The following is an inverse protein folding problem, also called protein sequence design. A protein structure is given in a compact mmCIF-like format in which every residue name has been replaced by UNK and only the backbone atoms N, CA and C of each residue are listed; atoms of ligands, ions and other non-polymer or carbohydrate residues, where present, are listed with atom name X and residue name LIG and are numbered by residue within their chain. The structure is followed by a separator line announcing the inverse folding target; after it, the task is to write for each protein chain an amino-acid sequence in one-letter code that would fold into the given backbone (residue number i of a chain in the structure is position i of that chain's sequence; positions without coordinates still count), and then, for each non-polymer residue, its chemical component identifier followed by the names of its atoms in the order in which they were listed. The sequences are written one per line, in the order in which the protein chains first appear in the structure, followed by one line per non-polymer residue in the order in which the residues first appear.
data_IF_016901329905
#
_entry.id   IF_016901329905
#
_cell.length_a   1.000
_cell.length_b   1.000
_cell.length_c   1.000
_cell.angle_alpha   90.00
_cell.angle_beta   90.00
_cell.angle_gamma   90.00
#
_symmetry.space_group_name_H-M   'P 1'
#
loop_
_entity.id
_entity.type
_entity.pdbx_description
1 polymer ?
#
# COMPACT_ATOMS: atom_id res chain seq x y z
N UNK A 1 -16.23 -16.78 28.12
CA UNK A 1 -15.52 -16.50 26.58
C UNK A 1 -14.06 -17.11 26.41
N UNK A 2 -13.98 -17.93 25.53
CA UNK A 2 -12.38 -18.05 25.06
C UNK A 2 -11.69 -17.30 25.09
N UNK A 3 -10.05 -17.11 25.68
CA UNK A 3 -8.89 -16.16 25.62
C UNK A 3 -8.94 -16.48 24.05
N UNK A 4 -9.21 -16.11 23.43
CA UNK A 4 -9.33 -16.12 21.73
C UNK A 4 -10.43 -15.42 20.78
N UNK A 5 -11.70 -15.68 21.68
CA UNK A 5 -12.72 -14.75 21.22
C UNK A 5 -12.44 -13.24 22.04
N UNK A 6 -12.34 -13.13 23.04
CA UNK A 6 -11.55 -11.47 23.90
C UNK A 6 -10.53 -10.87 22.84
N UNK A 7 -9.91 -11.91 22.49
CA UNK A 7 -8.53 -11.00 22.14
C UNK A 7 -8.91 -10.91 20.52
N UNK A 8 -9.75 -11.24 20.26
CA UNK A 8 -10.51 -11.24 18.71
C UNK A 8 -11.74 -9.69 18.74
N UNK A 9 -12.34 -9.76 19.15
CA UNK A 9 -12.92 -8.32 19.77
C UNK A 9 -12.70 -7.58 20.23
N UNK A 10 -11.49 -7.50 20.66
CA UNK A 10 -10.64 -6.52 21.49
C UNK A 10 -9.74 -5.75 20.53
N UNK A 11 -8.78 -6.75 19.85
CA UNK A 11 -9.07 -5.89 18.28
C UNK A 11 -9.37 -5.16 17.86
N UNK A 12 -10.60 -6.16 16.96
CA UNK A 12 -11.54 -5.50 16.11
C UNK A 12 -12.16 -4.24 16.68
N UNK A 13 -12.13 -3.95 18.28
CA UNK A 13 -12.56 -2.64 18.92
C UNK A 13 -11.42 -1.64 19.12
N UNK A 14 -9.94 -2.15 18.94
CA UNK A 14 -8.91 -1.11 18.93
C UNK A 14 -9.34 -0.50 16.83
N UNK A 15 -9.57 -1.22 16.23
CA UNK A 15 -9.34 -0.69 14.61
C UNK A 15 -10.40 0.11 14.21
N UNK A 16 -11.68 -0.20 14.77
CA UNK A 16 -12.90 0.60 14.49
C UNK A 16 -12.42 2.42 15.81
N UNK A 17 -12.26 1.89 17.09
CA UNK A 17 -11.74 3.31 17.96
C UNK A 17 -10.56 3.86 17.09
N UNK A 18 -9.61 3.56 16.22
CA UNK A 18 -8.54 3.91 15.73
C UNK A 18 -9.46 4.88 14.44
N UNK A 19 -10.73 4.09 13.98
CA UNK A 19 -11.01 4.47 12.38
C UNK A 19 -12.36 5.57 12.84
N UNK A 20 -12.52 5.59 14.39
CA UNK A 20 -12.93 6.79 14.52
C UNK A 20 -12.55 8.16 14.92
N UNK A 21 -11.30 8.08 15.37
CA UNK A 21 -10.65 8.80 15.74
C UNK A 21 -10.46 9.62 15.10
N UNK A 22 -9.35 8.54 13.67
CA UNK A 22 -8.69 9.67 12.58
C UNK A 22 -10.18 10.16 11.94
N UNK A 23 -11.11 9.30 11.39
CA UNK A 23 -12.05 10.11 10.34
C UNK A 23 -12.01 11.79 10.61
N UNK A 24 -11.66 12.06 11.71
CA UNK A 24 -11.74 14.19 11.64
C UNK A 24 -10.80 14.70 11.25
N UNK A 25 -10.12 13.73 10.60
CA UNK A 25 -8.59 14.44 9.82
C UNK A 25 -8.95 14.22 8.02
N UNK A 26 -9.94 13.64 7.94
CA UNK A 26 -9.95 13.97 6.32
C UNK A 26 -10.95 14.50 5.84
N UNK A 27 -10.45 15.74 5.24
CA UNK A 27 -11.27 17.04 5.10
C UNK A 27 -11.28 17.10 3.92
N UNK A 28 -10.10 16.62 3.13
CA UNK A 28 -10.04 16.75 1.61
C UNK A 28 -9.51 15.32 0.83
N UNK A 29 -10.51 15.13 -0.03
CA UNK A 29 -9.44 14.09 -0.82
C UNK A 29 -8.43 14.10 -1.17
N UNK A 30 -7.33 14.60 -0.91
CA UNK A 30 -5.99 14.43 -0.73
C UNK A 30 -6.03 13.84 0.92
N UNK A 31 -6.38 14.30 2.02
CA UNK A 31 -6.22 14.17 2.78
C UNK A 31 -6.30 12.58 3.21
N UNK A 32 -7.75 12.21 2.32
CA UNK A 32 -8.33 10.75 2.15
C UNK A 32 -7.15 9.67 1.70
N UNK A 33 -6.73 10.69 0.52
CA UNK A 33 -5.82 9.14 -0.50
C UNK A 33 -4.65 9.12 0.15
N UNK A 34 -3.67 10.05 0.65
CA UNK A 34 -2.19 10.55 0.84
C UNK A 34 -2.18 10.91 2.04
N UNK A 35 -3.07 10.90 2.51
CA UNK A 35 -3.08 11.31 4.32
C UNK A 35 -2.43 12.89 4.46
N UNK A 36 -2.78 13.81 3.42
CA UNK A 36 -2.28 15.39 3.18
C UNK A 36 -0.62 15.09 3.19
N UNK A 37 -0.05 14.46 2.63
CA UNK A 37 1.34 14.07 2.40
C UNK A 37 2.08 13.98 3.83
N UNK A 38 1.43 14.11 4.80
CA UNK A 38 2.29 14.37 6.55
C UNK A 38 2.69 13.41 6.85
N UNK A 39 2.28 12.08 6.64
CA UNK A 39 3.08 10.96 6.99
C UNK A 39 4.35 10.64 6.64
N UNK A 40 5.29 10.60 8.28
CA UNK A 40 6.62 10.55 8.28
C UNK A 40 6.76 8.81 7.27
N UNK A 41 8.22 8.96 6.83
CA UNK A 41 8.63 8.01 5.98
C UNK A 41 8.38 6.45 6.71
N UNK A 42 8.81 6.15 8.23
CA UNK A 42 8.45 5.26 8.76
C UNK A 42 6.60 4.74 8.35
N UNK A 43 6.08 5.28 8.90
CA UNK A 43 4.89 5.11 8.69
C UNK A 43 4.40 4.58 7.44
N UNK A 44 4.40 5.60 6.53
CA UNK A 44 4.42 4.84 4.92
C UNK A 44 5.26 3.57 4.41
N UNK A 45 6.39 3.72 5.21
CA UNK A 45 6.89 2.36 4.70
C UNK A 45 6.05 1.01 5.19
N UNK A 46 5.77 1.19 6.05
CA UNK A 46 5.55 0.10 7.48
C UNK A 46 3.99 -0.62 6.49
N UNK A 47 3.26 0.91 6.85
CA UNK A 47 1.29 0.74 6.07
C UNK A 47 1.40 0.20 4.71
N UNK A 48 2.58 0.58 3.79
CA UNK A 48 2.73 0.21 2.03
C UNK A 48 2.80 -1.36 2.50
N UNK A 49 4.12 -2.00 3.44
CA UNK A 49 4.27 -3.49 3.62
C UNK A 49 3.08 -4.21 3.98
N UNK A 50 2.53 -3.53 5.44
CA UNK A 50 0.93 -4.34 5.93
C UNK A 50 0.42 -4.38 4.28
N UNK A 51 0.11 -3.37 3.71
CA UNK A 51 -0.63 -3.93 2.51
C UNK A 51 -1.01 -4.84 1.49
N UNK A 52 0.52 -4.90 1.18
CA UNK A 52 1.51 -6.13 0.48
C UNK A 52 0.97 -7.15 0.81
N UNK A 53 1.49 -7.64 2.30
CA UNK A 53 1.51 -8.83 3.34
C UNK A 53 0.77 -8.85 3.80
N UNK A 54 -0.71 -9.51 3.45
CA UNK A 54 -1.62 -9.61 4.38
C UNK A 54 -2.09 -11.45 4.32
N UNK A 55 -2.88 -12.07 3.21
CA UNK A 55 -2.64 -13.46 3.14
C UNK A 55 -1.85 -13.99 2.69
N UNK A 56 -0.59 -13.36 2.08
CA UNK A 56 0.23 -14.06 1.26
C UNK A 56 1.64 -14.69 1.81
N UNK A 57 1.71 -13.75 3.13
CA UNK A 57 2.85 -14.30 4.03
C UNK A 57 2.67 -15.29 4.42
N UNK A 58 1.39 -15.72 5.15
CA UNK A 58 1.39 -16.45 6.11
C UNK A 58 0.42 -18.03 5.80
N UNK A 59 -0.25 -17.61 4.41
CA UNK A 59 -0.85 -18.97 3.47
C UNK A 59 -0.12 -19.26 2.35
N UNK A 60 0.43 -18.33 1.69
CA UNK A 60 0.84 -18.28 0.54
C UNK A 60 2.22 -19.13 0.29
N UNK A 61 2.76 -18.29 0.72
CA UNK A 61 4.43 -19.02 0.88
C UNK A 61 4.96 -20.02 1.50
N UNK A 62 3.97 -19.83 2.97
CA UNK A 62 4.27 -21.33 3.77
C UNK A 62 3.86 -22.67 3.06
N UNK A 63 2.48 -22.03 2.19
CA UNK A 63 1.72 -23.37 1.58
C UNK A 63 2.73 -24.17 0.31
N UNK A 64 3.33 -22.87 -0.28
CA UNK A 64 3.73 -23.12 -1.54
C UNK A 64 5.35 -24.16 -0.78
N UNK A 65 6.13 -23.50 -0.08
CA UNK A 65 7.41 -23.72 0.49
C UNK A 65 7.07 -25.78 0.64
N UNK A 66 5.90 -25.73 1.50
CA UNK A 66 5.52 -26.91 1.94
C UNK A 66 5.26 -27.51 1.20
N UNK A 67 4.91 -27.42 -0.22
CA UNK A 67 4.43 -28.57 -1.10
C UNK A 67 6.30 -28.61 -2.25
N UNK A 68 6.48 -27.74 -2.17
CA UNK A 68 7.74 -27.42 -3.32
C UNK A 68 8.94 -27.69 -3.18
N UNK A 69 8.91 -27.09 -1.53
CA UNK A 69 10.26 -27.56 -0.57
C UNK A 69 10.76 -25.97 -0.67
N UNK A 70 12.06 -26.13 0.12
CA UNK A 70 12.62 -24.95 0.20
C UNK A 70 13.84 -24.36 -0.93
N UNK A 71 13.93 -24.78 -2.21
CA UNK A 71 13.68 -24.01 -3.72
C UNK A 71 12.90 -22.76 -3.59
N UNK A 72 11.56 -22.67 -3.25
CA UNK A 72 10.71 -21.50 -2.85
C UNK A 72 11.19 -20.29 -2.21
N UNK A 73 12.05 -20.51 -1.52
CA UNK A 73 12.94 -19.45 -1.36
C UNK A 73 13.49 -18.06 -1.51
N UNK A 74 13.62 -18.27 -2.89
CA UNK A 74 13.86 -17.60 -3.91
C UNK A 74 12.82 -16.91 -4.54
N UNK A 75 11.66 -16.80 -3.98
CA UNK A 75 10.61 -15.81 -4.33
C UNK A 75 10.40 -15.30 -2.92
N UNK A 76 11.19 -14.88 -1.89
CA UNK A 76 11.74 -13.87 -1.15
C UNK A 76 12.84 -13.37 -1.55
N UNK A 77 13.72 -13.69 -1.83
CA UNK A 77 14.94 -13.01 -2.40
C UNK A 77 14.46 -12.16 -3.45
N UNK A 78 13.93 -12.72 -4.80
CA UNK A 78 13.16 -11.80 -5.64
C UNK A 78 12.02 -10.80 -5.62
N UNK A 79 11.14 -11.38 -4.63
CA UNK A 79 10.10 -9.81 -3.91
C UNK A 79 10.93 -9.26 -3.36
N UNK A 80 12.23 -9.43 -2.23
CA UNK A 80 12.53 -8.20 -1.61
C UNK A 80 13.24 -7.39 -2.53
N UNK A 81 14.30 -8.14 -3.52
CA UNK A 81 15.33 -7.12 -4.27
C UNK A 81 14.23 -6.52 -5.42
N UNK A 82 13.16 -6.82 -5.73
CA UNK A 82 12.19 -6.07 -6.63
C UNK A 82 11.79 -5.27 -5.93
N UNK A 83 11.57 -4.86 -4.80
CA UNK A 83 11.07 -4.38 -3.85
C UNK A 83 11.66 -2.79 -3.53
N UNK A 84 13.09 -3.46 -3.01
CA UNK A 84 14.56 -3.01 -3.09
C UNK A 84 14.68 -1.66 -3.76
N UNK A 85 15.00 -2.35 -5.32
CA UNK A 85 14.82 -1.57 -7.00
C UNK A 85 14.05 -0.76 -7.19
N UNK A 86 12.44 -0.87 -6.73
CA UNK A 86 11.41 -0.10 -7.49
C UNK A 86 11.86 0.97 -5.92
N UNK A 87 11.98 1.02 -4.84
CA UNK A 87 12.64 2.04 -4.00
C UNK A 87 13.74 2.59 -4.10
N UNK A 88 14.31 2.23 -4.49
CA UNK A 88 15.92 3.02 -5.09
C UNK A 88 15.55 3.96 -6.20
N UNK A 89 14.67 3.48 -6.91
CA UNK A 89 15.09 4.03 -8.44
C UNK A 89 14.29 4.55 -8.67
N UNK A 90 12.60 3.96 -8.47
CA UNK A 90 11.37 4.54 -8.92
C UNK A 90 10.56 5.56 -8.08
N UNK A 91 10.34 5.01 -6.59
CA UNK A 91 10.43 5.46 -5.49
C UNK A 91 9.96 7.54 -5.59
N UNK A 92 11.26 7.69 -5.08
CA UNK A 92 11.93 8.95 -4.78
C UNK A 92 11.47 10.11 -5.96
N UNK A 93 11.28 9.57 -7.43
CA UNK A 93 10.76 10.42 -8.37
C UNK A 93 9.70 10.58 -8.70
N UNK A 94 9.10 9.17 -8.67
CA UNK A 94 7.30 9.81 -8.52
C UNK A 94 7.08 9.87 -7.79
N UNK A 95 7.59 10.25 -6.49
CA UNK A 95 6.78 11.23 -5.41
C UNK A 95 7.08 12.56 -6.03
N UNK A 96 8.33 12.77 -6.14
CA UNK A 96 9.21 14.47 -6.24
C UNK A 96 7.85 15.12 -7.65
N UNK A 97 7.63 14.51 -8.65
CA UNK A 97 6.74 14.29 -9.83
C UNK A 97 5.16 14.05 -9.55
N UNK A 98 5.05 13.56 -8.73
CA UNK A 98 3.58 13.02 -8.46
C UNK A 98 2.77 14.60 -7.34
N UNK A 99 4.18 15.24 -6.86
CA UNK A 99 3.84 16.70 -6.01
C UNK A 99 3.33 17.80 -6.87
N UNK A 100 4.71 17.75 -7.68
CA UNK A 100 4.31 18.60 -8.83
C UNK A 100 3.37 18.68 -9.62
N UNK A 101 3.11 17.92 -9.93
CA UNK A 101 1.51 17.82 -11.06
C UNK A 101 0.19 17.26 -9.71
N UNK A 102 0.68 17.99 -9.09
CA UNK A 102 -0.68 17.56 -7.61
C UNK A 102 -1.34 16.25 -8.00
N UNK A 103 -1.14 15.43 -8.63
CA UNK A 103 -1.94 14.03 -8.62
C UNK A 103 -1.79 13.18 -7.53
N UNK A 104 -2.83 11.76 -7.32
CA UNK A 104 -3.34 11.91 -6.28
C UNK A 104 -3.22 10.73 -6.35
N UNK A 105 -3.66 10.44 -7.80
CA UNK A 105 -3.42 8.59 -8.52
C UNK A 105 -1.97 8.39 -9.69
N UNK A 106 -2.12 6.75 -9.49
CA UNK A 106 -0.88 6.71 -10.52
C UNK A 106 -1.69 7.18 -12.04
N UNK A 107 -2.86 6.96 -12.53
CA UNK A 107 -3.12 7.12 -13.42
C UNK A 107 -3.40 8.23 -13.77
N UNK A 108 -3.91 8.94 -13.18
CA UNK A 108 -3.88 11.09 -12.61
C UNK A 108 -1.98 11.09 -13.14
N UNK A 109 -1.21 11.13 -12.41
CA UNK A 109 0.17 11.60 -12.99
C UNK A 109 0.45 10.61 -14.44
N UNK A 110 -0.19 9.20 -15.09
CA UNK A 110 0.33 9.76 -16.31
C UNK A 110 -0.62 10.38 -17.12
N UNK A 111 -1.69 10.92 -16.71
CA UNK A 111 -2.36 11.62 -17.94
C UNK A 111 -1.48 13.22 -17.31
N UNK A 112 -1.21 13.76 -16.57
CA UNK A 112 -0.48 14.72 -16.46
C UNK A 112 0.51 14.87 -16.85
N UNK A 113 0.96 13.78 -16.85
CA UNK A 113 2.53 13.71 -17.54
C UNK A 113 2.76 13.49 -19.17
N UNK A 114 1.33 12.73 -19.77
CA UNK A 114 1.79 12.32 -20.86
C UNK A 114 0.60 13.60 -22.21
N UNK A 115 -0.20 14.97 -21.12
CA UNK A 115 -1.34 15.54 -20.94
C UNK A 115 -2.65 14.73 -22.14
N UNK A 116 -2.96 13.66 -21.98
CA UNK A 116 -3.58 13.03 -22.38
C UNK A 116 -5.39 13.70 -22.16
N UNK A 117 -5.57 14.37 -22.99
CA UNK A 117 -6.94 14.88 -23.15
C UNK A 117 -8.14 13.97 -23.33
N UNK A 118 -7.96 12.54 -23.74
CA UNK A 118 -8.80 11.72 -23.97
C UNK A 118 -9.05 10.75 -22.96
N UNK A 119 -9.07 11.15 -21.65
CA UNK A 119 -8.81 10.70 -20.27
C UNK A 119 -8.73 8.64 -20.79
N UNK A 120 -8.58 8.73 -21.43
CA UNK A 120 -8.34 6.81 -21.58
C UNK A 120 -7.30 6.36 -20.39
N UNK A 121 -6.21 6.77 -20.83
CA UNK A 121 -5.38 6.21 -19.51
C UNK A 121 -6.03 6.42 -18.16
N UNK A 122 -6.75 7.17 -17.79
CA UNK A 122 -7.57 7.33 -16.13
C UNK A 122 -8.67 6.13 -16.06
N UNK A 123 -9.35 6.14 -16.89
CA UNK A 123 -10.17 4.77 -17.10
C UNK A 123 -9.85 3.67 -17.39
N UNK A 124 -9.31 3.21 -17.91
CA UNK A 124 -8.69 1.90 -18.26
C UNK A 124 -7.42 1.71 -16.92
N UNK A 125 -6.41 2.44 -16.46
CA UNK A 125 -5.93 2.62 -15.29
C UNK A 125 -6.30 2.38 -14.06
N UNK A 126 -7.69 3.07 -14.23
CA UNK A 126 -8.17 2.93 -12.62
C UNK A 126 -9.40 1.95 -12.47
N UNK A 127 -9.23 0.98 -13.45
CA UNK A 127 -10.03 -0.36 -13.31
C UNK A 127 -8.89 -1.31 -12.84
#
# INVERSE_FOLDING_TARGET
MSATLIGFITYLLILLVVGFLTFRFNKTLADYVLAGRRLGVWVVTFSERASGESAWLLLGLPGVVFASGLSELWVVIGCTSGILFSWMFVSRRLRVESENNRALTIPEYFENKYNDTTKIIRTFGTI
#
